data_IF_494730961879
#
_entry.id   IF_494730961879
#
_cell.length_a   1.000
_cell.length_b   1.000
_cell.length_c   1.000
_cell.angle_alpha   90.00
_cell.angle_beta   90.00
_cell.angle_gamma   90.00
#
_symmetry.space_group_name_H-M   'P 1'
#
loop_
_entity.id
_entity.type
_entity.pdbx_description
1 polymer ?
#
# COMPACT_ATOMS: atom_id res chain seq x y z
N UNK A 1 21.13 6.22 15.79
CA UNK A 1 21.48 5.98 17.66
C UNK A 1 19.85 5.94 17.78
N UNK A 2 19.57 5.23 18.67
CA UNK A 2 18.20 5.47 19.17
C UNK A 2 18.01 6.52 20.04
N UNK A 3 16.87 7.62 20.14
CA UNK A 3 16.35 8.66 21.08
C UNK A 3 15.54 7.97 21.39
N UNK A 4 15.50 8.03 23.38
CA UNK A 4 14.80 8.15 23.70
C UNK A 4 13.91 9.21 24.28
N UNK A 5 12.48 9.33 24.09
CA UNK A 5 11.65 10.35 24.36
C UNK A 5 11.45 10.77 25.79
N UNK A 6 11.51 11.70 26.73
CA UNK A 6 10.99 12.00 28.23
C UNK A 6 9.70 13.09 28.05
N UNK A 7 9.35 12.78 29.22
CA UNK A 7 8.12 14.37 29.22
C UNK A 7 8.51 14.54 30.73
N UNK A 8 8.30 15.66 31.30
CA UNK A 8 7.96 15.93 32.36
C UNK A 8 6.19 15.80 32.86
N UNK A 9 6.72 15.31 34.02
CA UNK A 9 5.07 15.68 34.51
C UNK A 9 4.33 16.81 35.00
N UNK A 10 5.20 17.77 35.66
CA UNK A 10 4.79 18.92 36.09
C UNK A 10 4.33 19.73 34.93
N UNK A 11 5.49 20.23 34.03
CA UNK A 11 5.47 20.94 32.92
C UNK A 11 4.57 20.65 31.19
N UNK A 12 4.65 19.45 31.23
CA UNK A 12 4.49 18.71 30.10
C UNK A 12 5.61 18.92 29.25
N UNK A 13 6.58 18.91 29.42
CA UNK A 13 7.78 19.88 28.42
C UNK A 13 8.09 18.20 28.09
N UNK A 14 8.67 18.22 26.47
CA UNK A 14 9.04 17.05 25.80
C UNK A 14 10.63 17.24 25.26
N UNK A 15 11.37 16.63 25.47
CA UNK A 15 12.69 16.23 25.35
C UNK A 15 13.30 14.87 25.06
N UNK A 16 14.37 15.23 23.82
CA UNK A 16 14.94 13.52 23.65
C UNK A 16 16.58 12.80 23.99
N UNK A 17 16.89 12.43 24.66
CA UNK A 17 18.51 12.16 24.93
C UNK A 17 19.11 10.75 24.59
N UNK A 18 19.85 10.22 24.23
CA UNK A 18 20.43 9.27 23.35
C UNK A 18 20.86 7.85 24.93
N UNK A 19 20.55 8.60 26.21
CA UNK A 19 20.59 7.54 27.18
C UNK A 19 19.36 7.41 27.91
N UNK A 20 19.19 6.19 28.38
CA UNK A 20 17.58 5.62 28.90
C UNK A 20 17.65 6.37 30.21
N UNK A 21 16.17 6.28 30.95
CA UNK A 21 16.38 6.64 32.23
C UNK A 21 16.54 6.23 33.23
N UNK A 22 17.37 4.69 33.21
CA UNK A 22 17.44 4.07 33.94
C UNK A 22 18.90 4.56 34.07
N UNK A 23 19.71 4.56 33.31
CA UNK A 23 20.86 5.32 32.82
C UNK A 23 21.25 6.70 33.37
N UNK A 24 20.63 7.38 33.65
CA UNK A 24 20.33 9.18 33.92
C UNK A 24 20.96 9.33 35.55
N UNK A 25 22.06 10.23 35.85
CA UNK A 25 22.10 10.27 37.33
C UNK A 25 20.88 11.00 37.78
N UNK A 26 20.74 10.39 38.58
CA UNK A 26 19.68 11.30 39.82
C UNK A 26 18.98 12.98 39.40
N UNK A 27 20.11 13.47 39.30
CA UNK A 27 19.76 14.73 39.49
C UNK A 27 19.29 15.14 37.92
N UNK A 28 19.60 14.54 36.34
CA UNK A 28 18.74 14.83 35.36
C UNK A 28 17.65 13.81 35.03
N UNK A 29 16.91 13.19 36.38
CA UNK A 29 15.95 12.56 36.31
C UNK A 29 14.75 13.82 36.47
N UNK A 30 15.36 15.22 36.48
CA UNK A 30 14.20 16.49 36.39
C UNK A 30 13.91 17.24 35.06
N UNK A 31 13.36 17.89 35.08
CA UNK A 31 12.74 18.96 34.27
C UNK A 31 13.51 19.97 34.49
N UNK A 32 14.49 20.08 33.67
CA UNK A 32 15.31 21.96 33.82
C UNK A 32 14.50 22.87 33.82
N UNK A 33 13.30 22.81 33.19
CA UNK A 33 11.87 23.87 33.16
C UNK A 33 11.60 24.40 34.69
N UNK A 34 10.98 23.29 35.39
CA UNK A 34 10.43 23.09 36.56
C UNK A 34 10.57 22.25 37.15
N UNK A 35 11.97 21.78 37.72
CA UNK A 35 12.82 20.50 38.96
C UNK A 35 11.93 19.56 38.62
N UNK A 36 10.57 19.39 37.47
CA UNK A 36 9.58 18.07 37.74
C UNK A 36 10.34 17.21 37.48
N UNK A 37 9.14 15.06 38.19
CA UNK A 37 9.96 14.23 37.27
C UNK A 37 9.79 13.94 35.82
N UNK A 38 10.62 13.10 35.36
CA UNK A 38 10.24 13.13 34.02
C UNK A 38 10.23 11.74 33.98
N UNK A 39 9.89 10.99 32.43
CA UNK A 39 9.07 10.02 32.95
C UNK A 39 9.48 9.56 31.32
N UNK A 40 9.57 8.40 30.81
CA UNK A 40 9.71 8.01 29.56
C UNK A 40 8.29 7.73 28.74
N UNK A 41 8.22 9.10 27.92
CA UNK A 41 7.20 8.14 26.80
C UNK A 41 7.59 7.77 25.56
N UNK A 42 6.83 6.57 25.81
CA UNK A 42 7.45 5.83 24.78
C UNK A 42 5.56 5.91 23.61
N UNK A 43 6.47 6.61 22.10
CA UNK A 43 5.46 6.86 20.93
C UNK A 43 4.78 5.41 20.86
N UNK A 44 4.45 4.49 22.06
CA UNK A 44 3.89 3.16 21.58
C UNK A 44 2.55 3.42 20.91
N UNK A 45 1.59 4.32 21.25
CA UNK A 45 0.35 4.72 20.97
C UNK A 45 0.56 5.13 19.06
N UNK A 46 1.73 6.11 18.36
CA UNK A 46 2.03 6.52 17.63
C UNK A 46 2.44 5.05 16.53
N UNK A 47 3.53 4.25 16.98
CA UNK A 47 3.91 3.19 16.52
C UNK A 47 2.50 2.29 15.90
N UNK A 48 1.89 1.86 16.80
CA UNK A 48 1.09 0.80 16.66
C UNK A 48 -0.32 1.39 15.84
N UNK A 49 -0.13 2.68 15.90
CA UNK A 49 -0.92 3.75 14.33
C UNK A 49 -0.77 3.68 13.29
N UNK A 50 1.11 3.94 13.22
CA UNK A 50 1.66 3.30 11.72
C UNK A 50 1.52 2.09 11.24
N UNK A 51 1.66 1.36 12.16
CA UNK A 51 1.53 -0.59 11.80
C UNK A 51 0.30 -0.41 11.10
N UNK A 52 -0.38 -0.22 12.17
CA UNK A 52 -2.37 -0.23 11.41
C UNK A 52 -2.48 0.18 10.13
N UNK A 53 -1.79 1.30 9.73
CA UNK A 53 -1.77 2.52 8.56
C UNK A 53 -1.77 1.61 7.53
N UNK A 54 0.11 1.13 8.07
CA UNK A 54 0.95 0.48 6.34
C UNK A 54 -0.03 -1.00 6.75
N UNK A 55 -0.65 -1.98 7.47
CA UNK A 55 -1.19 -3.06 7.05
C UNK A 55 -2.72 -2.76 5.98
N UNK A 56 -3.27 -1.87 6.90
CA UNK A 56 -4.54 -1.02 5.90
C UNK A 56 -4.34 -0.88 4.31
N UNK A 57 -3.07 -0.26 4.37
CA UNK A 57 -2.95 0.23 2.59
C UNK A 57 -1.95 -1.43 1.95
N UNK A 58 -1.87 -1.97 2.70
CA UNK A 58 -1.26 -3.31 1.97
C UNK A 58 -2.16 -3.70 1.53
N UNK A 59 -3.14 -3.87 2.77
CA UNK A 59 -4.42 -4.82 1.88
C UNK A 59 -5.23 -3.83 0.64
N UNK A 60 -4.55 -2.75 0.85
CA UNK A 60 -6.10 -1.99 -0.46
C UNK A 60 -4.77 -2.28 -1.98
N UNK A 61 -3.39 -1.92 -1.47
CA UNK A 61 -2.90 -2.56 -2.68
C UNK A 61 -2.87 -3.58 -3.26
N UNK A 62 -2.63 -4.54 -2.46
CA UNK A 62 -3.03 -5.88 -2.80
C UNK A 62 -4.26 -6.37 -3.79
N UNK A 63 -5.64 -5.63 -3.37
CA UNK A 63 -7.01 -5.97 -3.86
C UNK A 63 -6.93 -4.86 -5.23
N UNK A 64 -6.08 -4.11 -5.44
CA UNK A 64 -6.01 -3.17 -6.77
C UNK A 64 -5.02 -3.73 -7.72
N UNK A 65 -4.32 -4.52 -7.36
CA UNK A 65 -3.47 -5.52 -8.04
C UNK A 65 -3.96 -6.95 -8.64
N UNK A 66 -4.43 -7.17 -7.97
CA UNK A 66 -5.74 -8.58 -8.24
C UNK A 66 -7.02 -7.97 -9.31
N UNK A 67 -7.52 -7.16 -9.35
CA UNK A 67 -8.41 -6.43 -10.33
C UNK A 67 -7.43 -6.06 -11.96
N UNK A 68 -6.40 -5.42 -11.29
CA UNK A 68 -6.03 -5.32 -12.90
C UNK A 68 -5.45 -6.14 -13.52
N UNK A 69 -5.10 -7.29 -13.01
CA UNK A 69 -4.30 -8.66 -13.72
C UNK A 69 -6.10 -9.34 -13.90
N UNK A 70 -7.00 -9.10 -13.46
CA UNK A 70 -8.26 -9.56 -14.27
C UNK A 70 -9.06 -8.61 -15.11
N UNK A 71 -8.83 -7.98 -14.73
CA UNK A 71 -9.34 -6.92 -16.08
C UNK A 71 -8.03 -7.32 -17.59
N UNK A 72 -6.71 -7.35 -17.20
CA UNK A 72 -5.95 -7.59 -18.67
C UNK A 72 -5.95 -9.00 -19.39
N UNK A 73 -6.24 -9.93 -18.41
CA UNK A 73 -7.11 -11.14 -18.68
C UNK A 73 -8.53 -11.08 -19.36
N UNK A 74 -9.13 -10.78 -19.01
CA UNK A 74 -10.65 -10.69 -20.07
C UNK A 74 -10.26 -9.87 -21.31
N UNK A 75 -9.18 -8.53 -21.36
CA UNK A 75 -9.37 -8.01 -22.51
C UNK A 75 -8.13 -8.97 -23.57
N UNK A 76 -7.13 -9.89 -22.53
CA UNK A 76 -6.26 -10.90 -23.82
C UNK A 76 -7.71 -11.93 -24.20
N UNK A 77 -8.49 -12.68 -23.83
CA UNK A 77 -9.58 -13.48 -23.91
C UNK A 77 -10.37 -13.16 -24.94
N UNK A 78 -10.61 -11.71 -25.11
CA UNK A 78 -11.76 -10.66 -25.94
C UNK A 78 -11.27 -11.00 -27.28
N UNK A 79 -9.95 -10.67 -26.80
CA UNK A 79 -8.77 -9.95 -28.66
C UNK A 79 -8.62 -11.39 -29.35
N UNK A 80 -8.35 -12.42 -28.18
CA UNK A 80 -8.32 -14.06 -28.75
C UNK A 80 -9.47 -14.63 -29.76
N UNK A 81 -10.56 -14.10 -29.00
CA UNK A 81 -12.08 -14.90 -29.09
C UNK A 81 -12.13 -14.13 -30.73
N UNK A 82 -12.20 -12.89 -30.85
CA UNK A 82 -12.67 -11.59 -31.71
C UNK A 82 -11.69 -11.91 -33.24
N UNK A 83 -10.35 -12.57 -33.00
CA UNK A 83 -9.21 -13.13 -33.77
C UNK A 83 -9.75 -14.56 -34.21
N UNK A 84 -10.53 -15.44 -33.37
CA UNK A 84 -10.75 -16.37 -34.10
C UNK A 84 -12.07 -15.92 -34.87
N UNK A 85 -13.03 -15.58 -34.25
CA UNK A 85 -14.53 -15.09 -35.09
C UNK A 85 -14.11 -14.14 -36.24
N UNK A 86 -13.22 -13.30 -36.52
CA UNK A 86 -12.67 -13.14 -37.85
C UNK A 86 -12.19 -13.68 -39.25
N UNK A 87 -10.79 -15.09 -38.38
CA UNK A 87 -10.86 -15.76 -39.76
C UNK A 87 -11.93 -16.72 -39.70
N UNK A 88 -12.75 -17.15 -39.27
CA UNK A 88 -14.23 -17.64 -39.69
C UNK A 88 -14.85 -16.77 -40.33
N UNK A 89 -15.31 -15.46 -40.31
CA UNK A 89 -15.54 -14.86 -40.97
C UNK A 89 -14.64 -14.86 -42.57
N UNK A 90 -13.81 -13.99 -42.47
CA UNK A 90 -13.30 -14.31 -44.02
C UNK A 90 -13.53 -15.77 -44.94
N UNK A 91 -13.67 -16.66 -44.19
CA UNK A 91 -13.43 -18.05 -44.74
C UNK A 91 -14.95 -17.70 -44.98
N UNK A 92 -15.74 -17.56 -44.67
CA UNK A 92 -17.68 -17.50 -45.02
C UNK A 92 -17.38 -16.52 -46.16
N UNK A 93 -17.18 -15.53 -46.25
CA UNK A 93 -16.67 -14.43 -47.20
C UNK A 93 -16.50 -14.97 -48.73
N UNK A 94 -15.52 -15.70 -48.81
CA UNK A 94 -14.74 -15.81 -49.84
C UNK A 94 -15.67 -17.00 -50.25
N UNK A 95 -16.50 -18.27 -49.53
CA UNK A 95 -17.33 -18.81 -50.02
C UNK A 95 -18.67 -18.52 -50.39
N UNK A 96 -18.91 -17.18 -49.89
CA UNK A 96 -20.36 -16.50 -50.33
C UNK A 96 -19.92 -16.02 -51.57
N UNK A 97 -18.65 -15.30 -52.37
CA UNK A 97 -18.22 -14.81 -53.63
C UNK A 97 -18.17 -15.75 -54.42
N UNK A 98 -17.67 -16.91 -53.81
CA UNK A 98 -17.55 -17.67 -55.21
C UNK A 98 -18.72 -18.14 -55.67
N UNK A 99 -19.87 -18.73 -54.76
CA UNK A 99 -20.94 -19.05 -54.74
C UNK A 99 -21.71 -17.89 -55.62
N UNK A 100 -21.85 -16.75 -55.93
CA UNK A 100 -22.23 -15.43 -56.17
C UNK A 100 -21.61 -15.65 -57.61
N UNK A 101 -20.49 -15.75 -58.03
CA UNK A 101 -19.89 -15.96 -59.20
C UNK A 101 -20.25 -17.29 -59.99
N UNK A 102 -20.98 -17.87 -59.29
CA UNK A 102 -21.74 -19.42 -59.88
C UNK A 102 -22.83 -19.06 -60.99
N UNK A 103 -23.72 -17.81 -60.30
CA UNK A 103 -24.93 -17.79 -60.81
C UNK A 103 -25.28 -16.77 -61.41
N UNK A 104 -23.96 -16.01 -61.85
CA UNK A 104 -23.72 -15.02 -63.42
C UNK A 104 -23.36 -15.77 -64.44
N UNK A 105 -23.61 -16.69 -64.66
CA UNK A 105 -22.80 -17.62 -65.76
C UNK A 105 -24.01 -18.52 -65.97
#
# INVERSE_FOLDING_TARGET
MPKYGFKCKSCGAKFYSSVSLENLPNASKKCDFCGGNIYKFTNEAHISQYAYLSEKYKKKQYKKEKRGKLEQSVEEQLENAQKKLHKKMRHAYYAISFLISRLSK
#
